data_IF_561531224925
#
_entry.id   IF_561531224925
#
_cell.length_a   1.000
_cell.length_b   1.000
_cell.length_c   1.000
_cell.angle_alpha   90.00
_cell.angle_beta   90.00
_cell.angle_gamma   90.00
#
_symmetry.space_group_name_H-M   'P 1'
#
loop_
_entity.id
_entity.type
_entity.pdbx_description
1 polymer ?
#
# COMPACT_ATOMS: atom_id res chain seq x y z
N UNK A 1 -3.80 -1.97 15.75
CA UNK A 1 -3.25 -0.53 15.34
C UNK A 1 -2.68 -0.11 16.41
N UNK A 2 -1.82 0.57 17.06
CA UNK A 2 -1.81 1.66 17.65
C UNK A 2 -2.14 2.88 16.53
N UNK A 3 -3.63 3.63 17.59
CA UNK A 3 -3.48 4.98 16.70
C UNK A 3 -2.32 5.99 17.05
N UNK A 4 -1.60 5.63 17.49
CA UNK A 4 -0.52 6.85 17.80
C UNK A 4 0.45 6.84 16.47
N UNK A 5 1.08 4.93 16.09
CA UNK A 5 1.66 5.03 14.95
C UNK A 5 1.53 5.17 14.21
N UNK A 6 -0.06 5.34 13.21
CA UNK A 6 -0.75 6.05 12.09
C UNK A 6 0.02 7.67 12.22
N UNK A 7 -0.23 7.71 13.13
CA UNK A 7 -0.24 9.52 13.02
C UNK A 7 1.37 10.62 12.98
N UNK A 8 2.29 9.56 14.02
CA UNK A 8 3.98 9.05 13.61
C UNK A 8 4.03 9.19 12.08
N UNK A 9 4.02 8.15 11.77
CA UNK A 9 4.11 7.69 10.38
C UNK A 9 3.60 8.75 9.10
N UNK A 10 2.39 9.64 9.16
CA UNK A 10 1.68 10.34 8.35
C UNK A 10 2.42 12.19 8.66
N UNK A 11 2.75 12.19 9.80
CA UNK A 11 3.56 13.27 10.19
C UNK A 11 4.74 13.51 9.21
N UNK A 12 5.90 11.97 9.74
CA UNK A 12 7.01 12.01 9.48
C UNK A 12 7.21 11.78 7.58
N UNK A 13 5.81 11.93 6.89
CA UNK A 13 5.95 11.74 5.53
C UNK A 13 6.37 13.41 4.80
N UNK A 14 7.35 13.54 3.98
CA UNK A 14 7.44 14.41 3.27
C UNK A 14 6.41 15.34 2.49
N UNK A 15 6.48 16.53 3.20
CA UNK A 15 4.93 17.66 2.86
C UNK A 15 4.59 17.37 1.42
N UNK A 16 5.19 17.25 0.72
CA UNK A 16 4.81 16.81 -0.83
C UNK A 16 3.93 15.51 -0.97
N UNK A 17 3.71 14.97 0.03
CA UNK A 17 3.42 13.33 -0.05
C UNK A 17 2.19 13.85 0.98
N UNK A 18 2.44 14.64 1.50
CA UNK A 18 0.98 15.15 2.54
C UNK A 18 -0.06 15.61 1.75
N UNK A 19 0.44 16.91 1.13
CA UNK A 19 -0.40 17.65 0.20
C UNK A 19 -0.98 16.84 -1.07
N UNK A 20 -0.11 16.21 -1.52
CA UNK A 20 -0.18 14.71 -2.31
C UNK A 20 -1.58 13.88 -2.44
N UNK A 21 -1.45 13.78 -1.19
CA UNK A 21 -3.02 12.77 -0.51
C UNK A 21 -4.04 13.60 -0.02
N UNK A 22 -3.99 14.90 0.50
CA UNK A 22 -5.34 16.05 0.15
C UNK A 22 -5.54 16.34 -0.92
N UNK A 23 -5.35 16.22 -2.19
CA UNK A 23 -5.69 16.67 -3.33
C UNK A 23 -6.26 15.29 -4.04
N UNK A 24 -7.49 15.47 -4.91
CA UNK A 24 -8.37 14.12 -5.25
C UNK A 24 -8.15 14.09 -6.49
N UNK A 25 -6.94 14.44 -7.67
CA UNK A 25 -6.58 13.73 -8.74
C UNK A 25 -6.10 12.57 -8.76
N UNK A 26 -6.02 11.57 -10.00
CA UNK A 26 -5.52 10.25 -9.95
C UNK A 26 -3.92 10.65 -10.20
N UNK A 27 -3.08 11.34 -10.49
CA UNK A 27 -1.71 11.47 -10.52
C UNK A 27 -1.79 12.00 -9.06
N UNK A 28 -1.97 13.04 -8.24
CA UNK A 28 -2.10 13.17 -7.22
C UNK A 28 -2.32 11.79 -6.28
N UNK A 29 -3.37 11.02 -6.30
CA UNK A 29 -3.26 10.06 -4.99
C UNK A 29 -2.09 9.01 -5.43
N UNK A 30 -1.95 8.28 -6.79
CA UNK A 30 -0.70 7.71 -7.44
C UNK A 30 0.26 8.30 -6.57
N UNK A 31 0.85 9.62 -7.00
CA UNK A 31 1.85 9.91 -6.57
C UNK A 31 2.49 10.12 -4.60
N UNK A 32 1.07 10.21 -4.56
CA UNK A 32 0.89 10.29 -2.71
C UNK A 32 1.26 8.79 -2.21
N UNK A 33 1.03 7.80 -2.84
CA UNK A 33 1.34 6.38 -2.51
C UNK A 33 2.51 6.15 -3.14
N UNK A 34 3.30 6.80 -3.91
CA UNK A 34 4.22 6.13 -4.08
C UNK A 34 5.55 7.02 -3.55
N UNK A 35 4.80 8.14 -3.18
CA UNK A 35 5.61 9.39 -2.11
C UNK A 35 6.10 8.21 -0.72
N UNK A 36 4.85 7.94 0.00
CA UNK A 36 4.97 6.98 0.70
C UNK A 36 5.16 5.40 0.69
N UNK A 37 5.37 4.79 -0.36
CA UNK A 37 6.04 4.01 -0.66
C UNK A 37 7.75 4.03 -0.60
N UNK A 38 8.51 5.40 -1.46
CA UNK A 38 9.82 5.81 -1.15
C UNK A 38 10.08 5.78 0.19
N UNK A 39 9.31 6.59 1.22
CA UNK A 39 9.39 6.92 2.53
C UNK A 39 9.49 5.48 3.30
N UNK A 40 8.88 5.02 3.19
CA UNK A 40 8.67 3.93 3.94
C UNK A 40 9.43 2.60 3.46
N UNK A 41 9.78 2.45 2.77
CA UNK A 41 10.00 1.00 2.04
C UNK A 41 11.93 1.06 1.54
N UNK A 42 12.53 2.83 1.03
CA UNK A 42 13.63 3.24 1.11
C UNK A 42 14.47 2.57 1.91
N UNK A 43 14.72 2.51 3.17
CA UNK A 43 15.40 1.95 4.20
C UNK A 43 16.12 0.23 3.99
N UNK A 44 14.17 0.04 3.68
CA UNK A 44 14.81 -1.75 3.48
C UNK A 44 15.41 -1.91 1.97
N UNK A 45 15.65 -1.01 1.19
CA UNK A 45 15.92 -1.47 -0.43
C UNK A 45 17.39 -1.24 0.45
N UNK A 46 17.40 0.21 0.77
CA UNK A 46 19.06 0.66 0.91
C UNK A 46 20.08 -0.77 1.64
N UNK A 47 19.31 -1.76 2.73
CA UNK A 47 19.63 -2.48 3.44
C UNK A 47 19.78 -3.84 2.57
N UNK A 48 19.83 -3.71 1.43
CA UNK A 48 18.93 -5.09 0.72
C UNK A 48 18.05 -6.11 0.24
N UNK A 49 17.23 -5.57 1.24
CA UNK A 49 16.19 -6.83 1.67
C UNK A 49 14.78 -6.76 0.84
N UNK A 50 15.04 -5.85 0.08
CA UNK A 50 13.91 -5.40 -0.90
C UNK A 50 14.86 -5.48 -2.00
N UNK A 51 14.38 -5.94 -3.33
CA UNK A 51 15.66 -5.60 -4.32
C UNK A 51 15.32 -4.26 -5.16
N UNK A 52 16.16 -3.57 -5.59
CA UNK A 52 15.76 -2.35 -6.89
C UNK A 52 15.01 -2.84 -7.73
N UNK A 53 14.47 -3.71 -8.33
CA UNK A 53 13.40 -4.23 -9.44
C UNK A 53 12.18 -4.54 -8.99
N UNK A 54 12.47 -4.95 -7.16
CA UNK A 54 10.98 -5.23 -6.79
C UNK A 54 10.40 -4.06 -6.18
N UNK A 55 11.14 -3.29 -5.73
CA UNK A 55 11.06 -2.07 -5.07
C UNK A 55 10.65 -1.21 -6.15
N UNK A 56 10.98 -1.26 -7.49
CA UNK A 56 10.51 -0.13 -8.89
C UNK A 56 9.04 -0.71 -9.16
N UNK A 57 8.75 -2.01 -9.41
CA UNK A 57 7.65 -3.15 -9.96
C UNK A 57 6.34 -2.58 -8.79
N UNK A 58 6.92 -3.08 -7.32
CA UNK A 58 5.68 -2.54 -6.67
C UNK A 58 4.88 -0.98 -6.62
N UNK A 59 5.86 -0.08 -6.59
CA UNK A 59 5.44 1.19 -6.89
C UNK A 59 4.80 1.67 -7.98
N UNK A 60 5.49 1.04 -9.02
CA UNK A 60 4.93 1.00 -10.66
C UNK A 60 3.21 0.52 -10.63
N UNK A 61 3.28 -0.52 -9.86
CA UNK A 61 1.59 -1.28 -9.62
C UNK A 61 0.99 -0.20 -8.84
N UNK A 62 1.32 0.04 -8.11
CA UNK A 62 0.49 1.31 -7.39
C UNK A 62 0.31 2.37 -8.51
N UNK A 63 0.76 2.85 -8.50
CA UNK A 63 1.02 4.34 -9.51
C UNK A 63 -0.18 3.87 -10.91
N UNK A 64 0.33 2.96 -11.46
CA UNK A 64 -0.68 2.60 -12.61
C UNK A 64 -2.22 2.12 -12.32
N UNK A 65 -2.43 0.99 -11.30
CA UNK A 65 -3.37 0.84 -10.93
C UNK A 65 -4.31 2.11 -10.40
N UNK A 66 -3.39 2.75 -9.53
CA UNK A 66 -4.33 4.02 -9.15
C UNK A 66 -5.02 4.87 -10.51
N UNK A 67 -4.34 4.70 -11.36
CA UNK A 67 -4.90 5.63 -12.58
C UNK A 67 -6.58 5.34 -12.90
N UNK A 68 -6.86 3.74 -12.76
CA UNK A 68 -7.86 3.36 -13.28
C UNK A 68 -8.77 3.75 -12.12
N UNK A 69 -8.73 4.43 -11.12
CA UNK A 69 -10.06 5.02 -10.57
C UNK A 69 -10.43 6.01 -10.74
N UNK A 70 -11.54 6.09 -11.06
CA UNK A 70 -12.49 7.63 -11.51
C UNK A 70 -12.28 8.25 -10.70
N UNK A 71 -12.68 9.61 -11.11
CA UNK A 71 -11.88 10.75 -9.94
C UNK A 71 -13.28 11.25 -8.98
N UNK A 72 -14.33 11.03 -9.01
CA UNK A 72 -15.35 10.66 -8.34
C UNK A 72 -15.17 9.55 -6.89
N UNK A 73 -14.55 8.45 -7.47
CA UNK A 73 -14.79 7.16 -6.94
C UNK A 73 -13.19 7.06 -5.96
N UNK A 74 -12.32 8.14 -5.79
CA UNK A 74 -11.29 8.35 -5.38
C UNK A 74 -11.76 9.11 -3.52
N UNK A 75 -10.70 8.13 -2.71
CA UNK A 75 -11.56 8.52 -1.06
C UNK A 75 -9.91 8.26 -0.10
N UNK A 76 -9.87 9.12 0.01
CA UNK A 76 -8.88 9.62 0.89
C UNK A 76 -8.88 9.34 2.55
N UNK A 77 -10.66 8.89 3.00
CA UNK A 77 -10.48 8.35 4.14
C UNK A 77 -9.79 7.42 4.81
N UNK A 78 -9.39 6.38 4.22
CA UNK A 78 -8.56 5.51 5.05
C UNK A 78 -7.42 5.20 4.36
N UNK A 79 -6.70 6.79 4.86
CA UNK A 79 -5.10 6.51 4.27
C UNK A 79 -3.95 5.81 5.04
N UNK A 80 -4.84 5.56 6.56
CA UNK A 80 -4.13 4.68 7.55
C UNK A 80 -3.88 3.26 6.89
N UNK A 81 -5.12 2.78 6.22
CA UNK A 81 -5.21 1.59 5.59
C UNK A 81 -3.71 1.51 4.57
N UNK A 82 -3.91 2.54 3.73
CA UNK A 82 -3.00 2.88 2.25
C UNK A 82 -1.17 2.37 3.23
N UNK A 83 -1.15 3.08 4.25
CA UNK A 83 0.62 3.55 5.50
C UNK A 83 0.70 2.06 5.81
N UNK A 84 -0.64 1.92 6.25
CA UNK A 84 -0.13 -0.21 7.09
C UNK A 84 0.39 -0.98 5.70
N UNK A 85 -0.85 -0.98 4.73
CA UNK A 85 -0.53 -2.11 3.96
C UNK A 85 1.21 -1.78 3.37
N UNK A 86 1.98 -0.53 2.93
CA UNK A 86 2.74 -0.49 2.55
C UNK A 86 4.25 -1.24 3.69
N UNK A 87 3.45 -0.89 5.31
CA UNK A 87 4.53 -0.76 5.92
C UNK A 87 4.96 -2.34 6.40
N UNK A 88 3.58 -2.82 6.44
CA UNK A 88 3.28 -4.33 6.66
C UNK A 88 4.12 -5.25 5.34
N UNK A 89 3.95 -4.86 4.22
CA UNK A 89 4.66 -5.51 3.10
C UNK A 89 6.52 -5.50 2.98
N UNK A 90 6.51 -5.20 4.14
CA UNK A 90 8.26 -4.79 3.95
C UNK A 90 8.87 -5.81 3.42
N UNK A 91 8.71 -7.16 4.35
CA UNK A 91 9.48 -8.19 3.76
C UNK A 91 8.52 -9.43 3.08
N UNK A 92 7.44 -9.25 2.40
CA UNK A 92 6.94 -9.99 1.66
C UNK A 92 6.77 -9.81 0.05
N UNK A 93 7.72 -8.61 -0.15
CA UNK A 93 7.41 -8.16 -1.76
C UNK A 93 8.55 -8.70 -2.69
N UNK A 94 9.41 -9.67 -2.38
CA UNK A 94 10.28 -10.60 -2.94
C UNK A 94 9.38 -11.73 -3.22
N UNK A 95 8.26 -12.21 -2.86
CA UNK A 95 7.14 -12.52 -3.24
C UNK A 95 6.07 -11.86 -4.62
N UNK A 96 6.17 -12.07 -6.02
CA UNK A 96 5.40 -11.55 -6.85
C UNK A 96 4.10 -11.69 -6.82
N UNK A 97 3.34 -13.02 -6.24
CA UNK A 97 1.86 -12.79 -5.60
C UNK A 97 1.98 -12.02 -4.86
N UNK A 98 2.54 -11.62 -3.50
CA UNK A 98 2.26 -11.09 -2.32
C UNK A 98 2.53 -9.50 -2.70
N UNK A 99 3.73 -9.31 -3.96
CA UNK A 99 3.62 -8.14 -3.91
C UNK A 99 2.30 -7.41 -4.80
N UNK A 100 1.61 -8.46 -5.52
CA UNK A 100 0.80 -7.98 -6.25
C UNK A 100 -0.49 -7.64 -5.07
N UNK A 101 -0.74 -8.59 -4.51
CA UNK A 101 -1.72 -8.71 -3.55
C UNK A 101 -1.88 -7.25 -3.18
N UNK A 102 -0.31 -7.20 -2.77
CA UNK A 102 -0.61 -5.77 -1.59
C UNK A 102 -0.77 -4.49 -2.47
N UNK A 103 -0.06 -4.39 -3.41
CA UNK A 103 -0.48 -3.34 -4.48
C UNK A 103 -2.23 -3.00 -4.52
N UNK A 104 -2.85 -4.51 -5.05
CA UNK A 104 -4.02 -4.08 -5.01
C UNK A 104 -4.95 -3.77 -3.38
N UNK A 105 -3.87 -4.26 -2.56
CA UNK A 105 -4.41 -3.86 -1.31
C UNK A 105 -4.75 -2.20 -0.82
N UNK A 106 -3.74 -1.52 -1.34
CA UNK A 106 -3.06 -0.26 -1.37
C UNK A 106 -3.84 0.67 -2.48
N UNK A 107 -4.11 0.18 -3.16
CA UNK A 107 -5.16 1.02 -4.17
C UNK A 107 -6.66 0.70 -4.15
N UNK A 108 -6.77 0.00 -3.72
CA UNK A 108 -8.66 -0.53 -3.18
C UNK A 108 -8.58 0.28 -2.08
N UNK A 109 -7.50 0.32 -0.71
CA UNK A 109 -7.74 1.49 -0.25
C UNK A 109 -8.47 2.61 -0.01
N UNK A 110 -7.96 3.38 -1.33
CA UNK A 110 -8.27 4.63 -1.84
C UNK A 110 -9.66 4.59 -3.21
N UNK A 111 -10.73 4.07 -2.87
CA UNK A 111 -11.38 3.59 -3.64
C UNK A 111 -12.55 3.26 -2.99
N UNK A 112 -13.18 4.36 -3.30
CA UNK A 112 -14.78 4.27 -2.41
C UNK A 112 -15.75 2.99 -2.51
N UNK A 113 -15.63 2.37 -3.69
CA UNK A 113 -16.49 1.16 -4.09
C UNK A 113 -15.76 0.01 -3.69
N UNK A 114 -14.50 -0.15 -3.13
CA UNK A 114 -14.31 -1.38 -2.35
C UNK A 114 -13.78 -0.82 -0.92
N UNK A 115 -13.07 -0.07 -0.58
CA UNK A 115 -12.49 0.51 1.02
C UNK A 115 -13.18 0.35 1.90
N UNK A 116 -14.88 0.64 2.32
CA UNK A 116 -15.82 0.40 3.19
C UNK A 116 -15.75 -1.10 3.31
N UNK A 117 -15.11 -2.56 2.91
CA UNK A 117 -14.40 -3.80 3.16
C UNK A 117 -13.47 -3.63 3.55
N UNK A 118 -12.61 -3.17 3.01
CA UNK A 118 -11.26 -3.25 3.56
C UNK A 118 -10.50 -2.80 4.97
N UNK A 119 -9.76 -3.95 5.99
CA UNK A 119 -9.45 -3.99 7.56
C UNK A 119 -8.32 -4.20 7.51
N UNK A 120 -7.74 -3.12 8.77
CA UNK A 120 -6.42 -3.36 8.95
C UNK A 120 -6.06 -5.02 9.20
N UNK A 121 -6.52 -5.73 9.02
CA UNK A 121 -6.45 -7.48 9.63
C UNK A 121 -5.75 -7.64 8.19
N UNK A 122 -6.35 -7.37 7.13
CA UNK A 122 -5.67 -7.67 5.90
C UNK A 122 -4.48 -7.37 5.58
N UNK A 123 -3.68 -6.32 5.83
CA UNK A 123 -2.05 -5.99 5.81
C UNK A 123 -1.46 -7.15 6.55
N UNK A 124 -2.13 -7.35 8.07
CA UNK A 124 -1.46 -8.34 9.22
C UNK A 124 -2.01 -9.47 8.87
N UNK A 125 -2.85 -10.10 8.23
CA UNK A 125 -2.66 -11.18 7.75
C UNK A 125 -1.59 -11.80 7.07
N UNK A 126 -1.69 -11.01 5.57
CA UNK A 126 -0.95 -11.45 4.84
C UNK A 126 0.68 -10.88 4.88
N UNK A 127 0.79 -10.77 5.93
CA UNK A 127 2.48 -10.21 6.83
C UNK A 127 2.86 -11.33 7.07
N UNK A 128 1.41 -12.39 7.49
CA UNK A 128 2.25 -13.57 8.47
C UNK A 128 1.95 -14.59 7.13
N UNK A 129 1.16 -14.52 5.86
CA UNK A 129 1.11 -15.84 5.05
C UNK A 129 2.52 -16.01 4.49
N UNK A 130 2.52 -17.27 4.15
CA UNK A 130 3.85 -17.80 2.93
C UNK A 130 2.72 -17.66 1.48
N UNK A 131 3.47 -18.22 0.63
CA UNK A 131 2.62 -18.16 -0.35
C UNK A 131 1.79 -19.21 -0.81
N UNK A 132 2.32 -19.94 -0.23
CA UNK A 132 1.82 -21.76 -0.18
C UNK A 132 0.24 -21.84 0.46
N UNK A 133 0.28 -20.84 1.42
CA UNK A 133 -0.92 -20.57 2.60
C UNK A 133 -2.03 -19.73 1.97
N UNK A 134 -1.43 -19.00 1.14
CA UNK A 134 -2.47 -18.01 0.42
C UNK A 134 -3.38 -19.02 -0.20
N UNK A 135 -2.79 -20.14 -1.06
CA UNK A 135 -3.80 -20.90 -2.27
C UNK A 135 -4.15 -21.15 -1.61
N UNK A 136 -3.86 -21.87 -0.01
CA UNK A 136 -4.81 -23.22 0.47
C UNK A 136 -6.25 -22.18 1.02
N UNK A 137 -5.90 -21.37 1.96
CA UNK A 137 -7.35 -21.04 2.21
C UNK A 137 -8.27 -20.27 0.78
N UNK A 138 -7.71 -20.09 -0.60
CA UNK A 138 -8.69 -19.78 -1.60
C UNK A 138 -9.49 -21.50 -1.77
N UNK A 139 -8.75 -22.14 -1.64
CA UNK A 139 -9.28 -23.41 -2.16
C UNK A 139 -10.58 -24.37 -0.72
N UNK A 140 -10.13 -23.72 0.17
CA UNK A 140 -11.14 -24.08 1.52
C UNK A 140 -12.46 -23.70 1.81
N UNK A 141 -12.70 -22.21 1.15
CA UNK A 141 -13.61 -21.42 1.19
C UNK A 141 -14.77 -21.72 -0.14
#
# INVERSE_FOLDING_TARGET
MDPNHFIDIYNALPENTKEAFLNPTAQSIGDAMGGAVKFILTPFRMLGIIGDQVYDDFKSKITKKSKDIPLENRDSSKLGLVLKAIEESRYQLNEDLLREIYANLVVSSVDNRKNNKITPRYATALSQLGVDEIFTEAILC
#
